data_IF_539373594721
#
_entry.id   IF_539373594721
#
_cell.length_a   1.000
_cell.length_b   1.000
_cell.length_c   1.000
_cell.angle_alpha   90.00
_cell.angle_beta   90.00
_cell.angle_gamma   90.00
#
_symmetry.space_group_name_H-M   'P 1'
#
loop_
_entity.id
_entity.type
_entity.pdbx_description
1 polymer ?
#
# COMPACT_ATOMS: atom_id res chain seq x y z
N UNK A 1 32.61 35.07 -7.17
CA UNK A 1 33.08 33.93 -7.05
C UNK A 1 32.69 33.05 -6.70
N UNK A 2 32.21 31.85 -7.55
CA UNK A 2 30.80 30.68 -7.37
C UNK A 2 30.84 29.57 -6.36
N UNK A 3 30.12 29.04 -5.99
CA UNK A 3 29.92 28.43 -4.17
C UNK A 3 29.95 27.20 -4.39
N UNK A 4 29.49 26.65 -3.10
CA UNK A 4 28.85 24.97 -3.06
C UNK A 4 29.61 24.18 -4.20
N UNK A 5 30.39 23.28 -3.49
CA UNK A 5 30.85 22.09 -3.38
C UNK A 5 30.21 21.06 -3.25
N UNK A 6 29.15 20.41 -3.94
CA UNK A 6 28.42 19.38 -3.71
C UNK A 6 29.40 17.53 -3.44
N UNK A 7 29.36 17.48 -2.31
CA UNK A 7 29.76 15.96 -2.21
C UNK A 7 28.59 14.75 -2.52
N UNK A 8 28.48 14.42 -3.88
CA UNK A 8 28.12 13.54 -3.94
C UNK A 8 28.57 12.38 -3.27
N UNK A 9 28.18 11.51 -2.10
CA UNK A 9 27.87 10.26 -1.96
C UNK A 9 26.81 9.36 -2.39
N UNK A 10 26.95 9.60 -3.75
CA UNK A 10 26.26 8.65 -4.86
C UNK A 10 27.09 6.88 -4.45
N UNK A 11 26.02 6.39 -3.99
CA UNK A 11 26.76 4.79 -3.87
C UNK A 11 26.94 4.54 -5.41
N UNK A 12 27.79 4.08 -5.77
CA UNK A 12 28.31 4.27 -7.50
C UNK A 12 26.75 2.68 -8.14
N UNK A 13 25.86 2.96 -8.67
CA UNK A 13 25.52 1.83 -9.42
C UNK A 13 23.82 1.43 -8.30
N UNK A 14 23.08 1.78 -8.53
CA UNK A 14 21.39 1.85 -8.20
C UNK A 14 21.34 0.90 -9.04
N UNK A 15 20.98 -0.74 -8.89
CA UNK A 15 20.37 -1.47 -9.78
C UNK A 15 18.92 -1.03 -10.05
N UNK A 16 19.10 -2.37 -11.01
CA UNK A 16 17.30 -1.90 -11.58
C UNK A 16 16.14 -1.47 -10.75
N UNK A 17 16.32 -2.83 -9.84
CA UNK A 17 15.32 -2.98 -9.15
C UNK A 17 14.81 -1.34 -7.97
N UNK A 18 16.08 -0.90 -8.18
CA UNK A 18 16.15 0.27 -6.34
C UNK A 18 15.90 1.83 -7.15
N UNK A 19 15.90 1.51 -8.89
CA UNK A 19 15.57 2.42 -9.63
C UNK A 19 14.26 2.77 -9.64
N UNK A 20 13.82 1.39 -10.06
CA UNK A 20 11.99 1.18 -9.91
C UNK A 20 11.63 1.50 -8.47
N UNK A 21 12.15 0.98 -7.63
CA UNK A 21 11.77 1.72 -6.41
C UNK A 21 11.18 3.00 -5.96
N UNK A 22 12.75 3.77 -6.44
CA UNK A 22 12.36 5.16 -6.13
C UNK A 22 11.56 5.87 -7.15
N UNK A 23 11.84 5.17 -7.86
CA UNK A 23 10.96 6.12 -9.06
C UNK A 23 9.22 5.74 -8.58
N UNK A 24 8.46 4.60 -8.39
CA UNK A 24 7.65 4.42 -7.66
C UNK A 24 7.45 5.40 -6.27
N UNK A 25 8.00 5.07 -5.97
CA UNK A 25 7.87 6.47 -4.55
C UNK A 25 7.52 7.76 -4.69
N UNK A 26 8.45 8.16 -6.09
CA UNK A 26 8.51 9.68 -6.84
C UNK A 26 6.66 9.85 -7.19
N UNK A 27 6.37 8.71 -7.55
CA UNK A 27 4.95 8.66 -8.76
C UNK A 27 3.79 8.77 -7.33
N UNK A 28 3.96 8.42 -6.31
CA UNK A 28 2.86 8.01 -5.21
C UNK A 28 3.30 9.39 -4.93
N UNK A 29 4.31 9.91 -4.30
CA UNK A 29 4.21 11.31 -3.24
C UNK A 29 3.63 12.53 -4.52
N UNK A 30 4.00 12.40 -6.03
CA UNK A 30 3.03 13.04 -6.62
C UNK A 30 1.82 13.00 -6.81
N UNK A 31 1.10 11.75 -6.27
CA UNK A 31 -0.33 11.17 -6.63
C UNK A 31 -0.76 12.24 -5.11
N UNK A 32 -0.35 12.12 -4.14
CA UNK A 32 -0.36 12.56 -3.01
C UNK A 32 -0.28 13.69 -2.48
N UNK A 33 0.66 14.45 -3.59
CA UNK A 33 0.47 16.13 -3.65
C UNK A 33 -0.82 16.79 -4.46
N UNK A 34 -1.32 15.64 -5.61
CA UNK A 34 -1.87 16.25 -6.57
C UNK A 34 -3.50 17.15 -5.75
N UNK A 35 -4.18 17.76 -6.26
CA UNK A 35 -5.25 18.64 -5.77
C UNK A 35 -6.23 17.70 -6.15
N UNK A 36 -7.25 16.94 -4.98
CA UNK A 36 -8.38 16.24 -4.75
C UNK A 36 -9.69 17.14 -5.31
N UNK A 37 -9.54 17.24 -6.51
CA UNK A 37 -10.70 17.88 -7.39
C UNK A 37 -12.02 16.85 -7.57
N UNK A 38 -13.17 17.73 -8.04
CA UNK A 38 -14.48 16.99 -8.31
C UNK A 38 -14.30 15.64 -9.89
N UNK A 39 -12.66 16.10 -10.89
CA UNK A 39 -12.73 15.78 -11.97
C UNK A 39 -12.48 14.58 -11.46
N UNK A 40 -11.18 14.64 -10.77
CA UNK A 40 -10.40 13.60 -10.38
C UNK A 40 -11.46 12.34 -9.36
N UNK A 41 -12.56 12.60 -9.04
CA UNK A 41 -13.58 11.89 -8.35
C UNK A 41 -14.08 11.29 -9.48
N UNK A 42 -14.69 11.46 -10.28
CA UNK A 42 -15.66 11.60 -11.17
C UNK A 42 -14.75 10.69 -12.33
N UNK A 43 -13.27 10.76 -12.80
CA UNK A 43 -12.99 9.87 -13.88
C UNK A 43 -12.44 8.41 -12.86
N UNK A 44 -12.14 8.73 -11.56
CA UNK A 44 -12.25 7.13 -10.48
C UNK A 44 -13.41 6.37 -10.91
N UNK A 45 -13.99 7.01 -10.34
CA UNK A 45 -15.87 6.47 -10.55
C UNK A 45 -15.74 6.19 -11.75
N UNK A 46 -15.92 6.48 -13.10
CA UNK A 46 -15.56 6.18 -14.50
C UNK A 46 -15.09 4.89 -14.87
N UNK A 47 -14.08 5.09 -14.42
CA UNK A 47 -13.01 3.73 -14.42
C UNK A 47 -14.10 2.38 -13.82
N UNK A 48 -14.09 2.70 -12.22
CA UNK A 48 -14.79 1.72 -11.89
C UNK A 48 -16.11 1.27 -12.27
N UNK A 49 -17.13 2.21 -12.97
CA UNK A 49 -18.04 1.54 -13.66
C UNK A 49 -17.94 0.71 -15.40
N UNK A 50 -17.15 1.69 -16.06
CA UNK A 50 -16.62 1.19 -17.41
C UNK A 50 -16.17 -0.52 -17.02
N UNK A 51 -14.96 -0.77 -16.03
CA UNK A 51 -14.16 -2.07 -16.53
C UNK A 51 -14.55 -3.19 -15.36
N UNK A 52 -15.28 -2.54 -14.17
CA UNK A 52 -15.95 -3.66 -13.10
C UNK A 52 -17.29 -3.66 -12.81
N UNK A 53 -17.83 -4.89 -13.01
CA UNK A 53 -18.91 -4.88 -12.89
C UNK A 53 -19.54 -5.43 -11.66
N UNK A 54 -18.73 -5.47 -10.64
CA UNK A 54 -18.77 -5.42 -9.42
C UNK A 54 -19.30 -4.08 -8.46
N UNK A 55 -18.66 -2.92 -8.88
CA UNK A 55 -18.74 -1.54 -8.81
C UNK A 55 -20.52 -1.25 -8.71
N UNK A 56 -21.14 -1.97 -10.63
CA UNK A 56 -22.17 -1.54 -11.00
C UNK A 56 -23.34 -2.27 -9.99
N UNK A 57 -22.66 -3.98 -9.43
CA UNK A 57 -23.77 -4.45 -8.42
C UNK A 57 -24.23 -3.83 -7.36
N UNK A 58 -22.76 -3.48 -6.53
CA UNK A 58 -22.43 -3.14 -5.37
C UNK A 58 -23.49 -2.08 -5.15
N UNK A 59 -23.42 -0.78 -6.64
CA UNK A 59 -23.86 0.02 -6.37
C UNK A 59 -25.23 0.66 -6.67
N UNK A 60 -26.12 -0.34 -7.53
CA UNK A 60 -26.95 -0.62 -7.72
C UNK A 60 -28.02 -1.26 -6.30
N UNK A 61 -27.48 -2.23 -5.71
CA UNK A 61 -27.51 -2.44 -3.95
C UNK A 61 -28.07 -0.92 -3.28
N UNK A 62 -27.79 0.16 -3.86
CA UNK A 62 -28.09 1.57 -2.48
C UNK A 62 -26.69 1.43 -1.68
N UNK A 63 -25.18 0.91 -2.10
CA UNK A 63 -24.41 1.14 -0.60
C UNK A 63 -23.97 1.92 -0.96
N UNK A 64 -23.95 3.07 0.07
CA UNK A 64 -24.37 4.19 -0.25
C UNK A 64 -22.85 5.13 0.36
N UNK A 65 -22.76 6.25 0.38
CA UNK A 65 -22.06 7.36 1.06
C UNK A 65 -21.28 7.35 2.35
N UNK A 66 -21.57 6.11 3.20
CA UNK A 66 -21.20 5.81 4.44
C UNK A 66 -20.22 5.44 5.29
N UNK A 67 -19.43 4.44 3.31
CA UNK A 67 -18.33 3.89 3.91
C UNK A 67 -16.89 4.77 3.17
N UNK A 68 -15.70 4.39 4.42
CA UNK A 68 -14.79 5.35 4.23
C UNK A 68 -13.53 4.59 3.25
N UNK A 69 -12.83 5.44 2.68
CA UNK A 69 -11.95 4.39 1.60
C UNK A 69 -11.25 3.32 2.34
N UNK A 70 -10.94 3.43 3.63
CA UNK A 70 -10.64 2.23 4.55
C UNK A 70 -11.42 1.03 4.74
N UNK A 71 -12.48 1.17 4.61
CA UNK A 71 -13.63 0.34 4.68
C UNK A 71 -14.29 -0.74 3.16
N UNK A 72 -13.86 0.43 2.16
CA UNK A 72 -13.99 -0.39 0.78
C UNK A 72 -12.47 -1.17 0.49
N UNK A 73 -11.42 -0.80 1.24
CA UNK A 73 -10.36 -1.36 1.04
C UNK A 73 -9.92 -2.58 1.85
N UNK A 74 -11.05 -2.92 2.90
CA UNK A 74 -10.38 -3.99 3.53
C UNK A 74 -11.69 -5.04 3.36
N UNK A 75 -12.76 -4.30 3.15
CA UNK A 75 -14.01 -5.46 2.66
C UNK A 75 -13.64 -6.60 1.72
N UNK A 76 -12.18 -6.72 1.44
CA UNK A 76 -11.85 -7.43 0.10
C UNK A 76 -12.79 -8.03 -1.05
N UNK A 77 -13.55 -6.74 -1.73
CA UNK A 77 -13.97 -6.14 -2.86
C UNK A 77 -13.14 -5.89 -4.39
N UNK A 78 -13.78 -5.65 -4.87
CA UNK A 78 -12.73 -5.09 -6.26
C UNK A 78 -12.26 -4.21 -6.03
N UNK A 79 -12.21 -3.03 -5.00
CA UNK A 79 -11.23 -2.05 -4.51
C UNK A 79 -10.29 -2.29 -4.24
N UNK A 80 -10.17 -3.44 -3.36
CA UNK A 80 -9.03 -3.84 -2.90
C UNK A 80 -8.06 -4.70 -4.09
N UNK A 81 -8.75 -5.39 -4.37
CA UNK A 81 -8.14 -5.72 -6.03
C UNK A 81 -8.00 -5.00 -7.14
N UNK A 82 -8.49 -3.87 -7.28
CA UNK A 82 -7.90 -2.83 -8.27
C UNK A 82 -6.33 -2.45 -7.22
N UNK A 83 -6.75 -1.95 -6.37
CA UNK A 83 -5.47 -0.86 -5.73
C UNK A 83 -3.60 -2.00 -5.49
N UNK A 84 -4.17 -3.41 -5.37
CA UNK A 84 -3.41 -4.17 -5.36
C UNK A 84 -2.70 -4.53 -6.80
N UNK A 85 -3.17 -4.62 -7.75
CA UNK A 85 -2.92 -4.76 -8.99
C UNK A 85 -2.19 -3.37 -9.63
N UNK A 86 -2.73 -2.21 -9.72
CA UNK A 86 -2.41 -1.12 -9.55
C UNK A 86 -1.06 -0.64 -8.86
N UNK A 87 -0.71 -1.49 -7.78
CA UNK A 87 0.38 -1.50 -7.24
C UNK A 87 1.46 -2.19 -7.21
N UNK A 88 1.15 -3.78 -8.71
CA UNK A 88 1.98 -4.62 -8.86
C UNK A 88 2.17 -4.30 -10.23
N UNK A 89 1.15 -3.88 -10.77
CA UNK A 89 1.53 -3.54 -12.06
C UNK A 89 2.37 -2.12 -12.85
N UNK A 90 2.51 -1.09 -11.59
CA UNK A 90 3.55 0.12 -11.07
C UNK A 90 3.05 0.92 -12.60
N UNK A 91 1.77 0.84 -13.48
CA UNK A 91 1.23 1.35 -14.61
C UNK A 91 0.77 2.90 -14.30
N UNK A 92 1.59 3.20 -14.61
CA UNK A 92 1.28 5.15 -14.66
C UNK A 92 -0.25 5.57 -14.33
N UNK A 93 -0.74 5.19 -15.99
CA UNK A 93 -2.11 5.69 -16.08
C UNK A 93 -3.04 5.37 -15.39
N UNK A 94 -2.58 4.11 -14.81
CA UNK A 94 -3.80 3.19 -14.09
C UNK A 94 -3.99 3.71 -12.78
N UNK A 95 -2.69 3.79 -12.14
CA UNK A 95 -1.96 4.93 -10.99
C UNK A 95 -2.85 6.54 -10.83
N UNK A 96 -3.20 6.91 -11.89
CA UNK A 96 -3.14 8.27 -11.84
C UNK A 96 -4.94 7.90 -12.19
N UNK A 97 -5.78 7.17 -13.02
CA UNK A 97 -7.22 7.20 -13.18
C UNK A 97 -7.80 7.05 -11.42
N UNK A 98 -6.46 6.13 -10.60
CA UNK A 98 -7.19 5.80 -9.45
C UNK A 98 -6.83 7.30 -8.43
N UNK A 99 -6.20 7.92 -8.70
CA UNK A 99 -5.31 9.07 -7.83
C UNK A 99 -6.25 9.77 -6.69
N UNK A 100 -7.80 9.57 -6.99
CA UNK A 100 -8.44 10.38 -6.01
C UNK A 100 -8.80 9.56 -4.94
N UNK A 101 -8.80 7.70 -5.27
CA UNK A 101 -9.05 6.93 -4.08
C UNK A 101 -7.80 6.75 -3.16
N UNK A 102 -6.39 6.85 -3.96
CA UNK A 102 -5.32 6.27 -3.67
C UNK A 102 -5.17 7.48 -2.60
N UNK A 103 -5.21 8.59 -2.29
CA UNK A 103 -5.30 9.85 -1.68
C UNK A 103 -6.20 9.93 -0.68
N UNK A 104 -7.28 9.69 -0.49
CA UNK A 104 -8.24 9.56 0.04
C UNK A 104 -7.93 8.44 1.06
N UNK A 105 -7.63 7.33 0.79
CA UNK A 105 -7.19 6.14 1.51
C UNK A 105 -6.03 6.00 2.36
N UNK A 106 -4.99 6.80 1.68
CA UNK A 106 -3.74 7.29 2.67
C UNK A 106 -3.88 8.77 3.60
N UNK A 107 -4.58 9.57 3.18
CA UNK A 107 -5.32 10.48 3.95
C UNK A 107 -5.59 9.76 5.61
N UNK A 108 -6.99 8.84 5.14
CA UNK A 108 -7.68 8.26 6.25
C UNK A 108 -6.89 7.42 6.92
N UNK A 109 -5.75 6.51 6.12
CA UNK A 109 -4.85 5.72 7.00
C UNK A 109 -3.84 6.51 7.85
N UNK A 110 -3.63 7.74 7.32
CA UNK A 110 -3.18 8.54 8.45
C UNK A 110 -3.64 9.13 9.53
N UNK A 111 -4.65 9.76 9.00
CA UNK A 111 -5.49 9.99 10.34
C UNK A 111 -6.09 9.30 11.33
N UNK A 112 -6.07 7.63 10.67
CA UNK A 112 -6.53 7.00 11.58
C UNK A 112 -4.99 6.91 12.46
N UNK A 113 -3.45 6.27 11.75
CA UNK A 113 -2.45 6.17 12.24
C UNK A 113 -2.42 7.00 13.57
N UNK A 114 -2.76 8.50 13.32
CA UNK A 114 -2.35 9.75 13.93
C UNK A 114 -3.59 9.74 15.48
N UNK A 115 -4.25 9.04 15.30
CA UNK A 115 -5.92 8.51 16.51
C UNK A 115 -5.05 7.35 17.12
N UNK A 116 -4.67 6.43 16.46
CA UNK A 116 -4.07 4.68 17.23
C UNK A 116 -3.54 5.04 17.88
N UNK A 117 -2.11 5.89 17.89
CA UNK A 117 -1.20 6.00 18.07
C UNK A 117 -1.18 7.05 19.74
N UNK A 118 -2.35 8.09 19.55
CA UNK A 118 -2.41 8.59 20.48
C UNK A 118 -3.10 7.90 21.86
N UNK A 119 -3.53 6.45 21.15
CA UNK A 119 -4.14 5.45 22.38
C UNK A 119 -3.04 4.85 23.37
N UNK A 120 -1.87 4.61 22.21
CA UNK A 120 -0.80 3.91 22.93
C UNK A 120 -0.38 4.37 24.52
N UNK A 121 0.52 3.75 25.07
CA UNK A 121 0.85 4.43 26.05
C UNK A 121 1.98 4.65 26.15
N UNK A 122 3.10 6.06 26.61
CA UNK A 122 4.02 6.46 26.74
C UNK A 122 5.44 5.90 26.07
N UNK A 123 5.08 4.76 26.95
CA UNK A 123 6.38 3.95 26.81
C UNK A 123 6.45 3.19 25.47
N UNK A 124 5.28 2.79 24.21
CA UNK A 124 5.21 1.88 23.78
C UNK A 124 5.75 2.44 22.39
N UNK A 125 6.98 2.82 22.24
CA UNK A 125 7.88 3.01 20.86
C UNK A 125 7.73 1.71 19.86
N UNK A 126 7.49 1.02 19.81
CA UNK A 126 7.13 -0.28 18.72
C UNK A 126 5.69 -0.53 18.51
N UNK A 127 5.25 -1.10 17.25
CA UNK A 127 3.66 -1.66 17.38
C UNK A 127 4.59 -3.22 16.87
N UNK A 128 4.05 -4.20 17.25
CA UNK A 128 4.35 -5.69 16.86
C UNK A 128 2.85 -6.25 16.09
N UNK A 129 2.85 -6.27 14.80
CA UNK A 129 2.01 -6.67 13.99
C UNK A 129 2.63 -8.11 12.99
N UNK A 130 1.73 -8.81 12.51
CA UNK A 130 1.65 -10.07 11.90
C UNK A 130 1.59 -9.40 10.74
N UNK A 131 1.75 -10.35 9.49
CA UNK A 131 0.80 -10.79 8.34
C UNK A 131 1.36 -11.77 8.10
N UNK A 132 0.28 -12.43 7.59
CA UNK A 132 0.20 -14.17 6.47
C UNK A 132 -0.18 -13.76 5.04
N UNK A 133 0.97 -13.75 3.97
CA UNK A 133 1.09 -14.01 2.89
C UNK A 133 1.51 -15.27 2.16
N UNK A 134 0.90 -15.46 1.50
CA UNK A 134 0.87 -16.44 0.08
C UNK A 134 1.65 -15.92 -0.81
N UNK A 135 2.80 -16.85 -0.81
CA UNK A 135 4.31 -16.86 -1.90
C UNK A 135 4.76 -17.66 -2.70
N UNK A 136 5.11 -17.47 -3.89
CA UNK A 136 6.01 -18.83 -4.50
C UNK A 136 6.96 -19.13 -3.99
N UNK A 137 7.65 -20.38 -4.13
CA UNK A 137 8.73 -20.48 -3.74
C UNK A 137 9.93 -20.05 -3.94
N UNK A 138 9.80 -18.96 -5.39
CA UNK A 138 10.70 -18.58 -5.28
C UNK A 138 10.78 -17.33 -4.84
N UNK A 139 10.10 -16.69 -4.36
CA UNK A 139 9.75 -15.63 -3.70
C UNK A 139 10.36 -15.33 -2.38
N UNK A 140 9.82 -16.89 -1.62
CA UNK A 140 10.30 -16.70 -0.81
C UNK A 140 11.64 -17.10 -0.59
N UNK A 141 12.50 -18.08 -1.42
CA UNK A 141 14.28 -17.97 -1.68
C UNK A 141 14.66 -16.52 -1.79
N UNK A 142 14.42 -15.66 -2.43
CA UNK A 142 14.48 -14.39 -2.58
C UNK A 142 14.36 -13.82 -1.51
N UNK A 143 13.55 -13.72 -0.44
CA UNK A 143 13.36 -13.31 0.77
C UNK A 143 14.48 -14.41 1.80
N UNK A 144 14.60 -15.46 1.87
CA UNK A 144 15.25 -15.99 2.74
C UNK A 144 16.74 -16.01 2.17
N UNK A 145 17.51 -15.64 0.82
CA UNK A 145 19.02 -14.89 -0.04
C UNK A 145 19.14 -13.56 0.89
N UNK A 146 17.78 -12.87 1.16
CA UNK A 146 18.29 -11.66 1.75
C UNK A 146 18.19 -10.90 3.26
N UNK A 147 18.55 -11.98 3.89
CA UNK A 147 18.83 -11.93 5.24
C UNK A 147 19.66 -10.91 5.17
N UNK A 148 19.66 -10.09 6.53
CA UNK A 148 20.37 -8.69 6.74
C UNK A 148 19.81 -7.85 5.79
N UNK A 149 19.43 -7.78 4.83
CA UNK A 149 18.69 -6.99 3.52
C UNK A 149 17.59 -6.33 4.42
N UNK A 150 17.14 -5.41 3.30
CA UNK A 150 16.15 -4.24 2.94
C UNK A 150 15.09 -4.55 1.92
N UNK A 151 13.84 -4.99 2.53
CA UNK A 151 12.34 -5.50 2.00
C UNK A 151 11.71 -4.16 1.39
N UNK A 152 11.46 -3.28 0.57
CA UNK A 152 10.94 -2.88 -0.01
C UNK A 152 9.28 -3.49 -0.48
N UNK A 153 8.42 -2.83 0.03
CA UNK A 153 6.59 -3.14 -0.07
C UNK A 153 5.93 -1.91 -1.18
N UNK A 154 5.73 -2.57 -2.65
CA UNK A 154 4.62 -1.46 -3.71
C UNK A 154 3.11 -1.70 -3.42
N UNK A 155 2.80 -1.61 -1.98
CA UNK A 155 1.75 -1.35 -1.71
C UNK A 155 0.92 -1.07 -0.50
N UNK A 156 -0.13 -0.31 0.21
CA UNK A 156 -0.38 -0.46 1.13
C UNK A 156 -0.70 -2.12 2.25
N UNK A 157 0.11 -2.18 3.32
CA UNK A 157 0.29 -3.28 4.54
C UNK A 157 -1.07 -3.40 4.76
N UNK A 158 -1.78 -4.47 4.72
CA UNK A 158 -3.14 -5.55 5.97
C UNK A 158 -2.06 -5.84 6.64
N UNK A 159 -1.97 -5.96 8.41
CA UNK A 159 -1.19 -6.51 9.06
C UNK A 159 -2.06 -6.82 10.24
N UNK A 160 -1.91 -7.75 11.41
CA UNK A 160 -3.04 -8.18 12.71
C UNK A 160 -2.04 -8.18 13.65
N UNK A 161 -2.59 -7.29 14.94
CA UNK A 161 -1.82 -7.89 16.18
C UNK A 161 -2.05 -9.56 16.70
N UNK A 162 -3.02 -10.22 15.78
CA UNK A 162 -2.84 -11.71 16.38
C UNK A 162 -2.08 -12.45 15.66
N UNK A 163 -1.25 -13.40 16.14
CA UNK A 163 -0.31 -13.93 15.42
C UNK A 163 -1.40 -15.31 14.47
N UNK A 164 -2.59 -16.13 15.43
CA UNK A 164 -3.18 -16.72 15.05
C UNK A 164 -4.17 -16.11 13.65
N UNK A 165 -4.58 -15.24 13.29
CA UNK A 165 -5.76 -14.23 12.83
C UNK A 165 -4.41 -14.08 11.20
N UNK A 166 -3.29 -13.66 11.57
CA UNK A 166 -2.20 -13.94 10.45
C UNK A 166 -2.03 -15.30 9.63
N UNK A 167 -1.83 -16.21 10.41
CA UNK A 167 -1.62 -17.45 9.67
C UNK A 167 -2.88 -17.98 8.79
N UNK A 168 -4.13 -17.89 9.37
CA UNK A 168 -5.25 -17.97 8.08
C UNK A 168 -4.96 -17.42 7.10
N UNK A 169 -4.65 -16.02 6.96
CA UNK A 169 -3.83 -15.22 5.52
C UNK A 169 -2.95 -16.08 5.04
N UNK A 170 -2.00 -17.15 5.24
CA UNK A 170 -0.91 -17.42 4.84
C UNK A 170 -1.25 -18.67 4.27
N UNK A 171 -2.81 -19.64 4.37
CA UNK A 171 -3.28 -20.70 3.72
C UNK A 171 -2.24 -21.51 4.65
N UNK A 172 -2.97 -23.71 4.58
CA UNK A 172 -2.55 -24.39 4.95
C UNK A 172 -1.00 -25.03 4.92
N UNK A 173 -0.42 -24.38 3.59
CA UNK A 173 0.81 -24.84 2.86
C UNK A 173 1.85 -24.72 3.05
N UNK A 174 3.19 -25.65 2.92
CA UNK A 174 4.39 -25.29 3.25
C UNK A 174 5.30 -24.25 3.12
N UNK A 175 4.54 -23.20 1.96
CA UNK A 175 5.33 -21.88 1.18
C UNK A 175 4.12 -20.48 2.21
N UNK A 176 4.31 -20.50 3.40
CA UNK A 176 3.85 -19.79 4.30
C UNK A 176 5.03 -17.97 4.91
N UNK A 177 4.84 -17.77 4.91
CA UNK A 177 5.50 -16.93 5.55
C UNK A 177 4.19 -15.85 6.75
N UNK A 178 4.94 -15.59 7.51
CA UNK A 178 4.34 -14.92 9.05
C UNK A 178 5.37 -14.58 9.34
N UNK A 179 5.28 -13.08 9.21
CA UNK A 179 6.85 -11.80 9.64
C UNK A 179 5.89 -10.95 9.96
N UNK A 180 7.05 -10.78 11.51
CA UNK A 180 7.09 -9.45 12.36
C UNK A 180 6.84 -8.19 11.69
N UNK A 181 6.11 -7.03 11.38
CA UNK A 181 6.50 -5.68 11.41
C UNK A 181 6.20 -4.85 12.51
N UNK A 182 7.93 -4.65 12.13
CA UNK A 182 7.65 -3.43 13.79
C UNK A 182 7.63 -1.70 12.73
N UNK A 183 6.66 -0.97 13.63
CA UNK A 183 6.24 0.40 12.74
C UNK A 183 6.63 1.05 14.32
N UNK A 184 7.32 2.27 13.68
CA UNK A 184 8.07 3.29 14.98
C UNK A 184 6.38 4.31 15.52
N UNK A 185 6.49 4.72 16.51
CA UNK A 185 5.14 5.43 16.76
C UNK A 185 5.40 6.43 16.27
#
# INVERSE_FOLDING_TARGET
MSPFQWHRIVSDHLNTEQIQFVYFQLLIDLILDMSQTDPAKEETISEYRLHYKEYRQIHSAGFDETHTAIDWYMQNNFVYRIINEVFYTENMNTLFKFRYFINDLHNEIRKSHTRFVATLPAEQDHLMVYRGQLMTINDLQKLKANTDGFISINSFLTTTRLLNTARTYGGDSSNQLVYNVATNR
#
